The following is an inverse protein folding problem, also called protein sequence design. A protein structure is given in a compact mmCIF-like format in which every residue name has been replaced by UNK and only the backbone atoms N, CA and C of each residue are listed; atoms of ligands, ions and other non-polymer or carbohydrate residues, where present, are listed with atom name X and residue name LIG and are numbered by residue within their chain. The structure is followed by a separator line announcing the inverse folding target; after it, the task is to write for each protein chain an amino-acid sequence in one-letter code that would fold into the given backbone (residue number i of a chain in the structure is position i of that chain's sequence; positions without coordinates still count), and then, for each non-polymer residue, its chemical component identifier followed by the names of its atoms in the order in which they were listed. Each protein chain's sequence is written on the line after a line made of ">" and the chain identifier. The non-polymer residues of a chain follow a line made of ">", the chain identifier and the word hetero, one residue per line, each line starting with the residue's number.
data_IF_122222697454
#
_entry.id   IF_122222697454
#
_cell.length_a   1.000
_cell.length_b   1.000
_cell.length_c   1.000
_cell.angle_alpha   90.00
_cell.angle_beta   90.00
_cell.angle_gamma   90.00
#
_symmetry.space_group_name_H-M   'P 1'
#
loop_
_entity.id
_entity.type
_entity.pdbx_description
1 polymer ?
#
# COMPACT_ATOMS: atom_id res chain seq x y z
N UNK A 1 5.27 -1.33 8.93
CA UNK A 1 5.89 0.05 8.45
C UNK A 1 6.54 1.18 8.90
N UNK A 2 7.68 1.77 8.55
CA UNK A 2 8.43 2.48 9.53
C UNK A 2 7.64 3.84 9.72
N UNK A 3 6.18 4.09 9.62
CA UNK A 3 5.82 5.48 9.99
C UNK A 3 5.74 6.32 9.71
N UNK A 4 5.06 7.41 9.81
CA UNK A 4 6.01 8.99 9.16
C UNK A 4 7.06 8.96 10.39
N UNK A 5 8.30 9.58 10.14
CA UNK A 5 9.13 9.97 10.93
C UNK A 5 8.94 11.71 11.66
N UNK A 6 7.91 12.29 11.73
CA UNK A 6 7.74 13.69 12.12
C UNK A 6 7.09 12.50 13.55
N UNK A 7 6.01 11.87 13.14
CA UNK A 7 4.81 11.40 14.11
C UNK A 7 5.11 10.54 15.24
N UNK A 8 6.41 9.65 14.76
CA UNK A 8 7.09 8.74 15.32
C UNK A 8 8.61 9.20 16.34
N UNK A 9 8.83 10.47 15.70
CA UNK A 9 9.65 11.27 16.85
C UNK A 9 8.92 12.06 17.66
N UNK A 10 8.11 12.95 17.47
CA UNK A 10 7.42 13.65 18.23
C UNK A 10 6.63 13.23 19.04
N UNK A 11 6.02 12.01 18.80
CA UNK A 11 4.91 11.51 19.88
C UNK A 11 5.29 10.16 20.62
N UNK A 12 6.59 9.39 20.21
CA UNK A 12 7.31 8.03 20.67
C UNK A 12 9.12 8.81 21.32
N UNK A 13 9.19 9.57 20.72
CA UNK A 13 10.48 9.70 20.93
C UNK A 13 11.83 8.73 20.68
N UNK A 14 11.51 7.61 19.84
CA UNK A 14 12.34 6.96 18.96
C UNK A 14 13.05 7.42 18.09
N UNK A 15 14.48 7.41 18.23
CA UNK A 15 15.40 7.85 17.20
C UNK A 15 15.24 7.25 15.88
N UNK A 16 15.41 8.10 14.53
CA UNK A 16 15.02 7.91 13.64
C UNK A 16 16.35 7.22 12.85
N UNK A 17 16.94 6.04 12.45
CA UNK A 17 17.92 5.76 11.89
C UNK A 17 17.28 5.98 10.00
N UNK A 18 18.53 5.45 9.11
CA UNK A 18 18.58 5.00 7.71
C UNK A 18 17.58 4.46 7.68
N UNK A 19 16.31 4.94 6.59
CA UNK A 19 15.32 4.08 6.61
C UNK A 19 15.22 2.96 5.88
N UNK A 20 16.31 2.41 5.05
CA UNK A 20 15.67 1.46 4.40
C UNK A 20 16.91 0.26 5.28
N UNK A 21 17.79 0.75 6.13
CA UNK A 21 18.66 0.21 6.67
C UNK A 21 17.41 -0.57 8.05
N UNK A 22 16.91 0.99 8.67
CA UNK A 22 15.86 0.20 9.94
C UNK A 22 14.91 -0.94 9.24
N UNK A 23 14.36 -0.83 8.33
CA UNK A 23 12.63 -1.48 7.72
C UNK A 23 13.63 -3.33 7.82
N UNK A 24 15.08 -3.30 7.15
CA UNK A 24 15.66 -4.29 6.68
C UNK A 24 16.01 -5.28 7.88
N UNK A 25 17.32 -4.33 8.75
CA UNK A 25 17.05 -5.00 9.95
C UNK A 25 16.01 -5.34 11.31
N UNK A 26 15.34 -4.70 11.08
CA UNK A 26 13.88 -4.85 11.31
C UNK A 26 12.99 -6.41 11.33
N UNK A 27 13.18 -6.33 9.78
CA UNK A 27 12.38 -8.17 9.29
C UNK A 27 13.25 -9.20 9.41
N UNK A 28 14.16 -8.93 9.91
CA UNK A 28 15.92 -9.99 10.08
C UNK A 28 15.32 -10.16 11.25
N UNK A 29 15.08 -9.47 12.12
CA UNK A 29 15.29 -9.34 13.77
C UNK A 29 14.06 -9.97 14.06
N UNK A 30 12.70 -9.57 13.65
CA UNK A 30 11.70 -10.08 13.55
C UNK A 30 11.58 -11.73 12.91
N UNK A 31 12.30 -11.96 11.98
CA UNK A 31 12.03 -13.77 11.34
C UNK A 31 13.09 -14.25 12.28
N UNK A 32 14.03 -13.57 13.06
CA UNK A 32 14.80 -14.53 13.91
C UNK A 32 14.52 -14.70 15.29
N UNK A 33 14.03 -14.02 15.94
CA UNK A 33 12.59 -14.16 16.78
C UNK A 33 11.56 -14.79 16.81
N UNK A 34 10.75 -15.07 15.38
CA UNK A 34 9.56 -16.35 15.40
C UNK A 34 9.96 -17.39 15.03
N UNK A 35 11.83 -17.41 14.65
CA UNK A 35 12.08 -18.88 14.41
C UNK A 35 12.59 -19.15 15.62
N UNK A 36 12.37 -18.49 16.63
CA UNK A 36 12.89 -18.87 17.99
C UNK A 36 14.40 -18.76 18.73
N UNK A 37 15.29 -18.27 17.90
CA UNK A 37 16.22 -17.69 17.82
C UNK A 37 16.38 -16.76 18.76
N UNK A 38 17.67 -16.74 19.55
CA UNK A 38 18.43 -15.29 20.23
C UNK A 38 19.20 -14.19 19.04
N UNK A 39 18.47 -12.73 19.20
CA UNK A 39 18.77 -11.91 18.51
C UNK A 39 20.08 -10.71 19.66
N UNK A 40 21.14 -10.97 18.96
CA UNK A 40 22.19 -9.40 19.29
C UNK A 40 22.58 -9.09 18.11
N UNK A 41 22.05 -7.35 18.18
CA UNK A 41 22.43 -6.40 16.94
C UNK A 41 22.75 -5.08 17.65
N UNK A 42 23.17 -4.11 17.02
CA UNK A 42 23.99 -3.11 17.33
C UNK A 42 24.08 -2.19 16.49
N UNK A 43 23.28 -1.20 16.13
CA UNK A 43 23.53 -0.41 15.16
C UNK A 43 22.59 0.73 15.31
N UNK A 44 22.89 2.05 14.77
CA UNK A 44 22.00 3.27 14.74
C UNK A 44 20.30 3.40 15.36
N UNK A 45 19.74 2.14 15.11
CA UNK A 45 18.20 1.83 15.58
C UNK A 45 18.01 1.07 16.71
N UNK A 46 18.86 0.15 16.64
CA UNK A 46 18.46 -0.92 17.29
C UNK A 46 20.04 -1.12 18.59
N UNK A 47 19.81 -1.61 19.89
CA UNK A 47 20.76 -2.28 20.50
C UNK A 47 20.24 -3.46 21.21
N UNK A 48 20.71 -4.81 20.49
CA UNK A 48 20.12 -6.18 21.12
C UNK A 48 20.77 -6.60 21.71
N UNK A 49 20.75 -7.28 22.86
CA UNK A 49 21.92 -8.30 23.38
C UNK A 49 20.83 -9.57 23.99
N UNK A 50 21.42 -10.80 23.11
CA UNK A 50 20.99 -11.87 23.31
C UNK A 50 19.21 -12.11 23.66
N UNK A 51 18.28 -11.22 22.57
CA UNK A 51 16.86 -11.06 23.22
C UNK A 51 16.65 -12.27 22.47
N UNK A 52 15.48 -13.17 22.69
CA UNK A 52 14.54 -14.12 22.28
C UNK A 52 13.53 -13.83 22.86
N UNK A 53 12.18 -14.19 22.11
CA UNK A 53 11.05 -14.60 22.67
C UNK A 53 10.68 -15.73 24.20
N UNK A 54 10.17 -15.20 25.05
CA UNK A 54 9.92 -16.15 26.27
C UNK A 54 8.87 -17.15 25.97
N UNK A 55 8.28 -17.65 24.82
CA UNK A 55 7.66 -18.57 24.00
C UNK A 55 8.19 -20.18 23.70
N UNK A 56 8.03 -21.10 24.24
CA UNK A 56 8.63 -22.43 23.64
C UNK A 56 7.94 -22.80 22.09
N UNK A 57 8.73 -22.53 21.42
CA UNK A 57 8.24 -22.58 19.88
C UNK A 57 7.14 -21.85 19.02
N UNK A 58 7.67 -20.58 19.31
CA UNK A 58 6.92 -19.37 18.53
C UNK A 58 6.46 -19.99 17.38
N UNK A 59 5.09 -19.18 17.46
CA UNK A 59 4.50 -19.85 15.68
C UNK A 59 5.01 -18.76 14.62
N UNK A 60 5.62 -18.87 13.60
CA UNK A 60 5.98 -19.18 12.43
C UNK A 60 4.79 -17.89 11.78
N UNK A 61 5.28 -16.54 12.33
CA UNK A 61 3.93 -15.51 11.94
C UNK A 61 4.67 -14.64 10.50
N UNK A 62 4.02 -14.50 9.64
CA UNK A 62 4.31 -13.95 8.10
C UNK A 62 4.11 -12.56 8.61
N UNK A 63 5.03 -11.96 8.06
CA UNK A 63 5.59 -10.79 7.74
C UNK A 63 5.36 -10.13 6.80
N UNK A 64 4.41 -8.92 6.98
CA UNK A 64 3.96 -8.08 5.81
C UNK A 64 4.75 -6.35 5.80
N UNK A 65 5.16 -6.18 4.87
CA UNK A 65 5.24 -4.71 4.46
C UNK A 65 4.72 -3.98 3.67
N UNK A 66 3.92 -2.91 4.59
CA UNK A 66 3.20 -1.92 3.67
C UNK A 66 4.09 -0.33 3.50
N UNK A 67 3.99 -0.48 2.56
CA UNK A 67 5.03 0.66 1.61
C UNK A 67 4.65 1.27 0.59
N UNK A 68 5.16 2.35 -0.03
CA UNK A 68 5.54 3.10 -0.90
C UNK A 68 6.47 3.11 -1.69
N UNK A 69 7.85 3.43 -1.35
CA UNK A 69 9.32 3.53 -0.92
C UNK A 69 10.11 2.62 -2.10
N UNK A 70 10.16 2.85 -3.16
CA UNK A 70 11.17 1.66 -4.11
C UNK A 70 11.99 0.66 -3.87
N UNK A 71 13.06 1.47 -3.16
CA UNK A 71 13.99 0.52 -2.02
C UNK A 71 13.30 -0.20 -0.68
N UNK A 72 11.96 0.06 -0.34
CA UNK A 72 11.62 -0.65 0.81
C UNK A 72 10.91 -1.74 -0.50
N UNK A 73 10.34 -1.88 -1.46
CA UNK A 73 9.95 -2.72 -2.07
C UNK A 73 10.74 -3.83 -2.38
N UNK A 74 12.45 -3.55 -2.73
CA UNK A 74 13.00 -4.02 -2.52
C UNK A 74 13.77 -5.04 -1.57
N UNK A 75 13.58 -4.35 -0.25
CA UNK A 75 14.10 -4.76 0.73
C UNK A 75 12.75 -5.62 0.89
N UNK A 76 11.63 -5.74 1.24
CA UNK A 76 10.45 -6.11 1.24
C UNK A 76 10.21 -7.70 0.72
N UNK A 77 11.20 -7.99 -1.27
CA UNK A 77 11.30 -9.00 -1.89
C UNK A 77 12.20 -10.15 -0.95
N UNK A 78 13.31 -8.91 -0.51
CA UNK A 78 14.44 -9.36 0.15
C UNK A 78 13.94 -10.58 1.67
N UNK A 79 13.21 -9.33 2.45
CA UNK A 79 13.18 -9.88 3.51
C UNK A 79 11.90 -10.42 4.09
N UNK A 80 10.70 -10.06 3.43
CA UNK A 80 9.33 -9.80 3.93
C UNK A 80 8.58 -11.15 3.13
N UNK A 81 7.59 -12.05 3.90
CA UNK A 81 6.87 -13.06 3.33
C UNK A 81 6.00 -12.42 2.34
N UNK A 82 5.46 -10.95 2.88
CA UNK A 82 4.78 -10.45 1.91
C UNK A 82 4.57 -8.58 1.72
N UNK A 83 3.75 -8.43 0.53
CA UNK A 83 4.13 -6.76 0.10
C UNK A 83 2.58 -6.40 0.56
N UNK A 84 2.20 -5.00 1.49
CA UNK A 84 0.66 -4.49 1.09
C UNK A 84 1.23 -3.27 0.36
N UNK A 85 0.76 -3.32 -1.40
CA UNK A 85 0.94 -1.96 -1.89
C UNK A 85 -0.85 -1.02 -1.59
N UNK A 86 -0.71 -0.08 -1.14
CA UNK A 86 -1.71 1.04 -0.79
C UNK A 86 -1.69 2.05 -1.92
N UNK A 87 -3.31 2.16 -2.30
CA UNK A 87 -3.83 2.89 -2.87
C UNK A 87 -2.56 3.09 -4.33
N UNK A 88 -2.74 1.95 -5.19
CA UNK A 88 -2.22 1.61 -6.51
C UNK A 88 -3.16 1.05 -7.18
N UNK A 89 -3.97 1.48 -8.11
CA UNK A 89 -5.10 -0.05 -8.68
C UNK A 89 -4.64 0.22 -10.39
N UNK A 90 -3.23 0.84 -11.15
CA UNK A 90 -2.93 1.10 -12.31
C UNK A 90 -2.12 -0.35 -12.52
N UNK A 91 -2.19 -0.95 -13.46
CA UNK A 91 -1.51 -2.28 -13.57
C UNK A 91 -0.61 -2.36 -13.83
N UNK A 92 0.08 -0.90 -15.03
CA UNK A 92 1.29 -1.07 -15.96
C UNK A 92 2.40 -0.21 -14.32
N UNK A 93 1.90 0.56 -13.00
CA UNK A 93 2.26 0.91 -12.09
C UNK A 93 2.56 -0.10 -11.25
N UNK A 94 1.61 -1.33 -10.69
CA UNK A 94 1.66 -2.11 -10.22
C UNK A 94 2.99 -3.15 -11.10
N UNK A 95 2.87 -3.54 -12.17
CA UNK A 95 3.87 -4.05 -12.57
C UNK A 95 5.52 -3.93 -12.13
N UNK A 96 5.67 -2.44 -12.19
CA UNK A 96 6.81 -1.67 -11.77
C UNK A 96 6.57 -2.11 -10.52
N UNK A 97 5.73 -1.83 -9.37
CA UNK A 97 6.25 -2.26 -8.08
C UNK A 97 6.66 -4.00 -8.24
N UNK A 98 5.79 -4.85 -8.88
CA UNK A 98 6.02 -6.23 -8.78
C UNK A 98 7.79 -6.21 -9.30
N UNK A 99 8.44 -5.51 -10.18
CA UNK A 99 9.60 -5.93 -10.48
C UNK A 99 10.84 -5.00 -9.28
N UNK A 100 10.58 -4.35 -8.89
CA UNK A 100 11.32 -3.93 -7.70
C UNK A 100 11.17 -4.85 -6.87
N UNK A 101 9.89 -5.78 -6.29
CA UNK A 101 9.86 -6.86 -4.98
C UNK A 101 10.91 -7.63 -5.80
N UNK A 102 11.10 -8.29 -7.17
CA UNK A 102 11.49 -9.66 -7.35
C UNK A 102 13.08 -9.42 -7.54
N UNK A 103 13.62 -7.54 -7.81
CA UNK A 103 14.67 -7.75 -7.64
C UNK A 103 15.28 -7.80 -6.50
N UNK A 104 14.57 -7.41 -5.03
CA UNK A 104 15.15 -7.31 -4.08
C UNK A 104 15.30 -9.17 -3.51
N UNK A 105 13.90 -10.09 -3.78
CA UNK A 105 14.02 -11.49 -3.83
C UNK A 105 15.07 -11.87 -4.44
N UNK A 106 15.73 -11.57 -5.78
CA UNK A 106 16.16 -12.22 -6.26
C UNK A 106 17.88 -11.77 -5.47
N UNK A 107 18.31 -10.63 -5.57
CA UNK A 107 19.08 -10.43 -4.23
C UNK A 107 19.32 -10.94 -3.16
N UNK A 108 18.27 -11.90 -2.78
CA UNK A 108 18.66 -12.92 -1.35
C UNK A 108 18.51 -14.42 -2.04
N UNK A 109 17.92 -14.45 -3.47
CA UNK A 109 17.97 -15.72 -3.96
C UNK A 109 16.67 -16.27 -3.58
N UNK A 110 15.84 -15.46 -3.25
CA UNK A 110 14.50 -15.87 -3.33
C UNK A 110 13.57 -16.09 -4.02
N UNK A 111 12.52 -17.00 -4.12
CA UNK A 111 11.60 -17.19 -5.08
C UNK A 111 10.27 -16.42 -5.27
N UNK A 112 9.68 -15.29 -5.86
CA UNK A 112 8.65 -14.26 -5.86
C UNK A 112 7.48 -14.90 -5.44
N UNK A 113 7.18 -16.68 -5.65
CA UNK A 113 6.20 -17.41 -5.50
C UNK A 113 6.04 -17.78 -4.03
N UNK A 114 6.91 -17.23 -3.13
CA UNK A 114 6.99 -17.20 -1.31
C UNK A 114 6.46 -15.49 -1.04
N UNK A 115 6.64 -14.91 -1.91
CA UNK A 115 6.10 -13.47 -1.70
C UNK A 115 4.76 -13.34 -1.82
N UNK A 116 4.56 -12.60 -0.94
CA UNK A 116 2.97 -12.45 -1.04
C UNK A 116 2.58 -10.79 -1.50
N UNK A 117 1.55 -10.43 -2.92
CA UNK A 117 1.39 -9.29 -3.16
C UNK A 117 -0.22 -8.69 -3.04
N UNK A 118 0.05 -8.15 -1.89
CA UNK A 118 -1.49 -7.46 -1.64
C UNK A 118 -1.82 -6.17 -2.35
N UNK A 119 -2.75 -5.84 -3.06
CA UNK A 119 -3.04 -4.40 -3.38
C UNK A 119 -4.39 -4.71 -2.16
N UNK A 120 -4.13 -2.96 -1.37
CA UNK A 120 -4.92 -2.12 -1.01
C UNK A 120 -5.89 -1.10 -1.76
N UNK A 121 -6.62 -0.93 -2.86
CA UNK A 121 -7.15 0.03 -3.24
C UNK A 121 -8.45 0.15 -2.45
N UNK A 122 -8.88 1.93 -2.40
CA UNK A 122 -10.66 2.43 -2.54
C UNK A 122 -10.98 1.23 -3.55
N UNK A 123 -12.21 0.50 -2.80
CA UNK A 123 -13.07 0.17 -4.14
C UNK A 123 -14.61 0.37 -3.82
N UNK A 124 -15.61 1.12 -4.60
CA UNK A 124 -16.77 1.34 -5.02
C UNK A 124 -17.38 1.08 -6.43
N UNK A 125 -18.67 -0.17 -5.75
CA UNK A 125 -19.21 -0.96 -6.89
C UNK A 125 -20.90 0.25 -7.02
N UNK A 126 -20.66 0.66 -7.94
CA UNK A 126 -21.73 1.83 -8.22
C UNK A 126 -22.39 1.73 -9.59
N UNK A 127 -23.11 2.02 -10.46
CA UNK A 127 -23.78 2.55 -11.40
C UNK A 127 -23.11 3.56 -12.04
N UNK A 128 -23.35 4.34 -11.63
CA UNK A 128 -22.61 6.24 -11.83
C UNK A 128 -21.45 6.21 -11.53
N UNK A 129 -20.84 5.75 -12.33
CA UNK A 129 -19.22 5.67 -12.20
C UNK A 129 -18.83 7.52 -11.85
N UNK A 130 -19.38 8.30 -12.82
CA UNK A 130 -19.04 9.86 -13.16
C UNK A 130 -19.52 10.64 -11.92
N UNK A 131 -20.59 10.05 -10.82
CA UNK A 131 -20.77 10.37 -9.43
C UNK A 131 -19.61 9.67 -8.39
N UNK A 132 -18.96 8.52 -8.16
CA UNK A 132 -18.28 7.92 -7.56
C UNK A 132 -17.13 8.15 -7.83
N UNK A 133 -16.41 8.81 -9.33
CA UNK A 133 -14.99 9.46 -9.55
C UNK A 133 -14.91 10.76 -8.89
N UNK A 134 -15.68 11.26 -8.60
CA UNK A 134 -16.17 12.78 -8.26
C UNK A 134 -15.77 12.81 -6.69
N UNK A 135 -16.51 12.25 -6.20
CA UNK A 135 -16.34 11.36 -4.57
C UNK A 135 -15.20 11.32 -4.21
N UNK A 136 -14.58 10.66 -5.41
CA UNK A 136 -13.20 10.19 -4.54
C UNK A 136 -12.03 10.79 -4.85
N UNK A 137 -11.58 11.93 -6.22
CA UNK A 137 -11.19 12.93 -6.01
C UNK A 137 -10.42 13.66 -5.14
N UNK A 138 -11.00 14.59 -4.55
CA UNK A 138 -10.30 14.70 -3.52
C UNK A 138 -10.28 14.21 -2.07
N UNK A 139 -10.81 14.18 -1.24
CA UNK A 139 -10.89 13.24 0.18
C UNK A 139 -10.20 11.85 -0.10
N UNK A 140 -10.17 11.16 -1.24
CA UNK A 140 -8.99 10.00 -1.05
C UNK A 140 -8.18 9.93 -1.77
N UNK A 141 -8.04 10.35 -3.21
CA UNK A 141 -7.23 10.41 -4.27
C UNK A 141 -5.88 11.27 -3.37
N UNK A 142 -6.36 12.92 -3.19
CA UNK A 142 -5.57 13.67 -2.51
C UNK A 142 -4.44 12.94 -1.19
N UNK A 143 -5.44 12.34 -0.30
CA UNK A 143 -4.67 11.63 1.08
C UNK A 143 -3.42 10.88 -0.07
N UNK A 144 -4.09 10.01 -0.64
CA UNK A 144 -3.31 8.37 -1.20
C UNK A 144 -1.89 9.84 -1.64
N UNK A 145 -1.97 10.43 -2.65
CA UNK A 145 -0.95 11.43 -3.14
C UNK A 145 -0.13 11.59 -2.58
N UNK A 146 -0.74 12.41 -1.27
CA UNK A 146 0.07 12.84 -0.19
C UNK A 146 1.15 11.58 0.80
N UNK A 147 0.81 10.69 0.57
CA UNK A 147 0.99 9.23 1.50
C UNK A 147 2.47 9.08 0.56
N UNK A 148 2.15 8.92 -0.48
CA UNK A 148 3.24 8.16 -1.60
C UNK A 148 3.93 8.70 -1.79
N UNK A 149 5.45 7.85 -1.53
CA UNK A 149 6.76 8.51 -2.20
C UNK A 149 7.23 9.09 -3.41
N UNK A 150 7.84 10.16 -3.76
CA UNK A 150 8.09 10.72 -4.69
C UNK A 150 7.60 10.07 -5.97
N UNK A 151 8.40 8.71 -6.33
CA UNK A 151 8.89 7.86 -7.44
C UNK A 151 7.76 7.22 -7.45
N UNK A 152 7.39 6.46 -6.67
CA UNK A 152 5.76 5.92 -6.86
C UNK A 152 4.47 7.07 -7.26
N UNK A 153 4.69 8.58 -7.05
CA UNK A 153 3.98 9.31 -7.11
C UNK A 153 4.25 10.04 -8.79
N UNK A 154 5.27 9.85 -9.34
CA UNK A 154 5.80 10.31 -10.71
C UNK A 154 4.86 9.08 -11.36
N UNK A 155 5.20 7.91 -11.23
CA UNK A 155 4.76 6.96 -11.63
C UNK A 155 2.96 6.83 -12.20
N UNK A 156 2.44 7.22 -10.71
CA UNK A 156 0.92 7.62 -10.92
C UNK A 156 0.56 9.28 -11.51
N UNK A 157 1.29 9.76 -12.41
CA UNK A 157 0.95 10.60 -13.39
C UNK A 157 0.89 11.91 -12.54
N UNK A 158 0.85 11.92 -10.97
CA UNK A 158 1.11 13.16 -10.37
C UNK A 158 2.10 14.17 -11.06
N UNK A 159 1.47 15.06 -11.54
CA UNK A 159 2.14 16.58 -11.56
C UNK A 159 3.06 17.10 -10.62
N UNK A 160 4.10 17.15 -10.95
CA UNK A 160 5.24 17.70 -9.65
C UNK A 160 4.57 19.71 -9.50
N UNK A 161 3.89 20.08 -10.40
CA UNK A 161 3.40 21.12 -10.13
C UNK A 161 2.17 21.17 -9.41
N UNK A 162 1.15 20.66 -9.62
CA UNK A 162 0.24 20.45 -8.72
C UNK A 162 0.10 20.20 -7.15
N UNK A 163 1.26 19.55 -7.24
CA UNK A 163 1.41 18.55 -5.88
C UNK A 163 1.57 19.62 -4.70
N UNK A 164 2.07 20.43 -4.83
CA UNK A 164 2.47 21.68 -3.40
C UNK A 164 0.94 21.82 -3.01
N UNK A 165 0.01 22.37 -4.17
CA UNK A 165 -1.62 22.31 -3.92
C UNK A 165 -2.92 21.33 -3.89
N UNK A 166 -2.29 20.32 -3.94
CA UNK A 166 -3.13 18.88 -3.81
C UNK A 166 -3.06 18.60 -2.06
N UNK A 167 -1.67 18.77 -1.75
CA UNK A 167 -1.11 18.97 -0.54
C UNK A 167 -1.87 19.76 0.41
N UNK A 168 -1.91 21.06 0.08
CA UNK A 168 -2.35 22.43 0.73
C UNK A 168 -3.84 21.74 1.26
N UNK A 169 -4.59 21.90 0.08
CA UNK A 169 -5.92 21.52 -0.07
C UNK A 169 -6.28 19.98 1.12
N UNK A 170 -5.13 19.28 1.13
CA UNK A 170 -5.57 17.98 2.39
C UNK A 170 -5.44 18.32 3.77
N UNK A 171 -4.88 19.70 4.09
CA UNK A 171 -4.80 20.61 5.24
C UNK A 171 -5.80 21.27 5.12
N UNK A 172 -6.37 21.72 3.99
CA UNK A 172 -7.67 23.29 4.35
C UNK A 172 -8.51 23.12 3.40
N UNK A 173 -9.51 22.46 3.91
CA UNK A 173 -10.99 22.07 2.97
C UNK A 173 -11.25 23.47 2.39
N UNK A 174 -10.93 24.64 2.84
CA UNK A 174 -11.53 26.14 1.55
C UNK A 174 -10.79 25.51 0.88
N UNK A 175 -9.27 25.38 0.71
CA UNK A 175 -8.96 25.69 -0.63
C UNK A 175 -9.20 24.56 -1.53
N UNK A 176 -9.42 25.28 -2.87
CA UNK A 176 -10.15 24.10 -4.34
C UNK A 176 -8.70 23.64 -4.60
N UNK A 177 -8.83 22.33 -5.44
CA UNK A 177 -8.09 21.81 -6.20
C UNK A 177 -7.65 22.43 -7.72
N UNK A 178 -6.77 22.83 -7.86
CA UNK A 178 -6.62 23.32 -9.25
C UNK A 178 -7.01 22.89 -10.24
N UNK A 179 -7.97 23.40 -11.27
CA UNK A 179 -8.55 22.66 -12.60
C UNK A 179 -7.55 21.38 -13.39
N UNK A 180 -7.95 20.08 -13.52
CA UNK A 180 -6.98 19.08 -13.90
C UNK A 180 -5.58 18.71 -13.30
N UNK A 181 -6.01 19.20 -11.86
CA UNK A 181 -4.90 18.67 -10.83
C UNK A 181 -5.02 17.35 -10.71
N UNK A 182 -6.01 16.84 -10.67
CA UNK A 182 -6.90 15.08 -10.15
C UNK A 182 -7.84 14.84 -11.23
N UNK A 183 -7.58 14.50 -12.48
CA UNK A 183 -8.47 14.08 -13.69
C UNK A 183 -8.68 12.96 -13.51
N UNK A 184 -9.90 12.57 -14.12
CA UNK A 184 -10.76 10.90 -14.26
C UNK A 184 -9.73 10.13 -14.38
N UNK A 185 -8.94 9.75 -15.59
CA UNK A 185 -7.66 9.04 -15.57
C UNK A 185 -7.12 8.75 -14.48
N UNK A 186 -6.35 9.72 -13.45
CA UNK A 186 -5.66 9.79 -12.42
C UNK A 186 -6.55 9.01 -11.10
N UNK A 187 -7.82 9.66 -11.09
CA UNK A 187 -8.70 8.97 -9.80
C UNK A 187 -8.87 6.69 -10.27
N UNK A 188 -8.56 6.51 -11.88
CA UNK A 188 -8.48 4.71 -11.83
C UNK A 188 -7.28 4.39 -11.95
N UNK A 189 -6.32 5.50 -11.40
CA UNK A 189 -4.87 4.63 -11.33
C UNK A 189 -4.99 4.51 -9.68
N UNK A 190 -5.61 4.76 -8.93
CA UNK A 190 -5.60 5.01 -7.47
C UNK A 190 -6.50 4.30 -6.55
N UNK A 191 -8.11 4.20 -7.49
CA UNK A 191 -9.06 3.31 -6.71
C UNK A 191 -9.69 2.35 -7.98
N UNK A 192 -9.94 1.67 -7.36
CA UNK A 192 -11.00 0.73 -8.60
C UNK A 192 -12.48 0.93 -8.10
N UNK A 193 -13.85 1.95 -8.79
CA UNK A 193 -14.90 2.22 -9.16
C UNK A 193 -15.46 2.51 -10.35
N UNK A 194 -16.89 2.23 -10.03
CA UNK A 194 -17.69 1.80 -11.37
C UNK A 194 -18.38 0.40 -10.88
N UNK A 195 -19.38 0.42 -12.25
CA UNK A 195 -20.33 -1.08 -12.70
C UNK A 195 -19.42 -2.43 -11.96
N UNK A 196 -20.15 -3.39 -11.80
CA UNK A 196 -19.56 -4.43 -10.69
C UNK A 196 -19.00 -5.16 -12.49
N UNK A 197 -18.78 -5.32 -13.61
CA UNK A 197 -18.02 -5.73 -15.12
C UNK A 197 -16.68 -4.98 -14.76
N UNK A 198 -16.76 -3.51 -14.74
CA UNK A 198 -15.72 -2.69 -14.39
C UNK A 198 -14.66 -2.84 -13.17
N UNK A 199 -15.64 -2.74 -12.40
CA UNK A 199 -14.34 -3.35 -11.27
C UNK A 199 -13.70 -4.81 -11.49
N UNK A 200 -14.60 -5.87 -11.68
CA UNK A 200 -13.71 -7.49 -11.84
C UNK A 200 -12.94 -7.15 -13.00
N UNK A 201 -13.25 -6.27 -14.19
CA UNK A 201 -11.58 -6.43 -15.29
C UNK A 201 -10.63 -5.82 -14.70
N UNK A 202 -10.45 -4.63 -13.61
CA UNK A 202 -9.55 -3.98 -13.13
C UNK A 202 -8.89 -5.06 -11.91
N UNK A 203 -9.78 -5.91 -11.38
CA UNK A 203 -9.40 -6.44 -10.51
C UNK A 203 -8.29 -7.63 -11.35
N UNK A 204 -8.72 -8.66 -11.70
CA UNK A 204 -8.19 -9.37 -12.64
C UNK A 204 -6.87 -8.65 -13.68
N UNK A 205 -7.06 -7.28 -14.06
CA UNK A 205 -5.61 -7.05 -14.69
C UNK A 205 -4.76 -6.81 -13.48
N UNK A 206 -4.91 -6.37 -12.32
CA UNK A 206 -4.03 -6.41 -11.58
C UNK A 206 -3.51 -7.90 -10.38
N UNK A 207 -4.72 -8.70 -10.99
CA UNK A 207 -4.24 -10.58 -10.99
C UNK A 207 -3.13 -10.80 -11.98
N UNK A 208 -2.94 -10.38 -13.25
CA UNK A 208 -2.33 -10.45 -14.12
C UNK A 208 -0.56 -10.08 -14.39
N UNK A 209 -1.11 -8.90 -13.20
CA UNK A 209 1.15 -8.33 -13.22
C UNK A 209 0.93 -8.92 -11.91
N UNK A 210 0.49 -10.14 -11.14
CA UNK A 210 1.15 -10.26 -9.77
C UNK A 210 1.24 -10.10 -8.86
N UNK A 211 -0.37 -9.63 -8.60
CA UNK A 211 -1.10 -9.14 -7.46
C UNK A 211 -2.19 -10.74 -7.13
N UNK A 212 -1.55 -10.89 -6.01
CA UNK A 212 -1.97 -12.47 -5.34
C UNK A 212 -3.65 -12.04 -4.33
N UNK A 213 -3.58 -11.23 -3.91
CA UNK A 213 -4.45 -10.71 -3.04
C UNK A 213 -5.54 -9.26 -2.91
N UNK A 214 -6.50 -8.98 -2.98
CA UNK A 214 -7.31 -7.73 -3.07
C UNK A 214 -7.50 -7.77 -1.61
N UNK A 215 -7.49 -6.61 -0.88
CA UNK A 215 -7.47 -5.81 0.14
C UNK A 215 -8.51 -4.23 -0.26
N UNK A 216 -10.28 -4.98 -0.43
CA UNK A 216 -10.81 -3.85 0.00
C UNK A 216 -11.05 -2.59 0.92
N UNK A 217 -11.13 -1.87 0.47
CA UNK A 217 -11.28 -0.49 1.16
C UNK A 217 -12.26 0.71 0.73
N UNK A 218 -13.20 0.80 1.90
CA UNK A 218 -14.03 1.92 1.50
C UNK A 218 -13.75 2.97 2.48
N UNK A 219 -13.37 4.06 1.98
CA UNK A 219 -12.82 5.27 2.78
C UNK A 219 -13.58 5.96 3.66
N UNK A 220 -13.60 6.29 4.48
CA UNK A 220 -14.53 6.59 6.08
C UNK A 220 -15.08 8.07 5.47
N UNK A 221 -14.36 8.74 4.57
CA UNK A 221 -15.26 10.22 4.03
C UNK A 221 -15.86 9.81 2.69
N UNK A 222 -16.20 8.72 2.32
CA UNK A 222 -17.64 8.35 0.99
C UNK A 222 -18.79 7.55 2.22
N UNK A 223 -18.77 7.21 3.35
CA UNK A 223 -19.26 6.39 4.44
C UNK A 223 -21.21 7.27 3.95
N UNK A 224 -21.00 8.43 3.77
CA UNK A 224 -22.21 9.04 3.99
C UNK A 224 -22.42 9.47 2.71
N UNK A 225 -22.21 8.97 0.86
CA UNK A 225 -22.24 9.09 -0.34
C UNK A 225 -22.59 7.29 -0.19
N UNK A 226 -21.93 6.54 0.44
CA UNK A 226 -22.06 5.16 0.05
C UNK A 226 -22.10 4.27 1.04
N UNK A 227 -23.40 3.47 1.55
CA UNK A 227 -23.53 2.48 2.86
C UNK A 227 -22.20 1.58 2.48
N UNK A 228 -21.07 1.04 3.56
CA UNK A 228 -20.44 0.10 3.48
C UNK A 228 -21.12 -0.95 3.20
N UNK A 229 -21.99 -1.64 3.63
CA UNK A 229 -22.93 -2.72 3.98
C UNK A 229 -23.02 -3.37 2.56
N UNK A 230 -23.81 -2.66 1.44
CA UNK A 230 -24.45 -2.43 0.37
C UNK A 230 -22.75 -2.43 -0.63
N UNK A 231 -22.27 -1.64 -0.43
CA UNK A 231 -20.92 -1.89 -1.27
C UNK A 231 -20.31 -2.89 -1.21
N UNK A 232 -20.34 -3.78 -0.06
CA UNK A 232 -19.67 -5.16 0.26
C UNK A 232 -20.35 -5.91 -0.23
N UNK A 233 -21.62 -6.25 0.43
CA UNK A 233 -22.59 -7.10 -0.44
C UNK A 233 -22.62 -6.95 -2.13
N UNK A 234 -22.27 -5.80 -2.95
CA UNK A 234 -22.15 -5.68 -4.31
C UNK A 234 -20.70 -6.19 -4.30
N UNK A 235 -19.69 -6.27 -3.94
CA UNK A 235 -18.67 -6.70 -4.41
C UNK A 235 -18.31 -8.32 -4.15
N UNK A 236 -19.02 -9.02 -2.82
CA UNK A 236 -19.24 -10.31 -2.81
C UNK A 236 -20.01 -10.70 -4.15
N UNK A 237 -21.34 -10.62 -4.16
CA UNK A 237 -22.04 -10.80 -5.36
C UNK A 237 -22.43 -10.75 -6.65
N UNK A 238 -21.59 -9.55 -6.98
CA UNK A 238 -21.95 -9.24 -8.18
C UNK A 238 -20.61 -9.20 -8.96
N UNK A 239 -18.97 -8.75 -7.90
CA UNK A 239 -18.22 -8.29 -8.59
C UNK A 239 -17.83 -9.90 -8.53
N UNK A 240 -17.08 -10.20 -7.01
CA UNK A 240 -16.17 -12.04 -7.24
C UNK A 240 -16.85 -12.42 -8.09
N UNK A 241 -18.33 -12.67 -8.55
CA UNK A 241 -18.52 -14.03 -9.63
C UNK A 241 -17.55 -14.05 -10.79
N UNK A 242 -17.75 -12.78 -10.95
CA UNK A 242 -17.59 -12.39 -12.25
C UNK A 242 -15.76 -12.19 -12.14
N UNK A 243 -14.69 -12.03 -11.26
CA UNK A 243 -13.60 -12.04 -12.01
C UNK A 243 -12.46 -14.13 -11.80
N UNK A 244 -13.59 -14.93 -12.07
CA UNK A 244 -13.41 -16.09 -12.25
C UNK A 244 -12.46 -16.60 -11.46
N UNK A 245 -12.16 -18.20 -10.88
CA UNK A 245 -11.06 -18.64 -10.07
C UNK A 245 -10.41 -19.20 -10.83
#
# INVERSE_FOLDING_TARGET
>A
GAGEKRRIRDRVGAPTGPFIDTISVTMQVLQDLFDGKKVSVSNSVFELDDVGLEISNPPKVPIFLATTHPDAFRAAGAYADGVIVGDVADPAVMLQIVEWIREGANSQGRDMRDISVLAWCATIVAEDRAAVIEHLRRPVIGSAINGMHKATRGLMGVSPEHFPQIRAAKFDASLALPEGAIPDEMVDRFAIAGPPDYCAERIRALGDVGVDTMGFRMPVALTQAYDFETNLRRLIHDVVPLIGT
#
